data_IF_846676576440
#
_entry.id   IF_846676576440
#
_cell.length_a   1.000
_cell.length_b   1.000
_cell.length_c   1.000
_cell.angle_alpha   90.00
_cell.angle_beta   90.00
_cell.angle_gamma   90.00
#
_symmetry.space_group_name_H-M   'P 1'
#
loop_
_entity.id
_entity.type
_entity.pdbx_description
1 polymer ?
#
# COMPACT_ATOMS: atom_id res chain seq x y z
N UNK A 1 -6.79 11.93 2.21
CA UNK A 1 -6.79 13.50 2.55
C UNK A 1 -6.58 13.61 4.47
N UNK A 2 -7.45 13.04 5.57
CA UNK A 2 -6.83 12.80 6.88
C UNK A 2 -5.26 12.84 7.14
N UNK A 3 -4.74 12.15 6.19
CA UNK A 3 -3.11 11.72 6.65
C UNK A 3 -2.70 12.30 5.42
N UNK A 4 -2.91 13.87 5.07
CA UNK A 4 -2.08 14.73 4.39
C UNK A 4 -2.07 14.31 2.65
N UNK A 5 -3.20 13.39 2.38
CA UNK A 5 -3.00 13.34 0.62
C UNK A 5 -4.15 14.34 0.25
N UNK A 6 -3.65 15.65 0.35
CA UNK A 6 -4.48 16.80 0.24
C UNK A 6 -4.01 17.23 -1.22
N UNK A 7 -5.12 18.96 -1.56
CA UNK A 7 -4.64 19.55 -2.66
C UNK A 7 -3.53 19.91 -3.23
N UNK A 8 -2.37 20.38 -2.38
CA UNK A 8 -1.04 20.70 -2.18
C UNK A 8 -0.23 19.26 -2.77
N UNK A 9 -0.35 18.11 -1.86
CA UNK A 9 0.21 16.58 -1.92
C UNK A 9 -0.68 15.91 -2.91
N UNK A 10 -1.17 16.89 -4.24
CA UNK A 10 -1.65 16.41 -5.67
C UNK A 10 -2.78 15.23 -5.53
N UNK A 11 -3.79 15.16 -4.44
CA UNK A 11 -4.75 14.59 -4.36
C UNK A 11 -5.85 14.12 -5.88
N UNK A 12 -7.11 13.78 -5.55
CA UNK A 12 -7.89 13.68 -6.79
C UNK A 12 -9.13 14.06 -6.54
N UNK A 13 -9.16 15.44 -6.91
CA UNK A 13 -10.80 15.95 -6.73
C UNK A 13 -10.99 17.19 -7.85
N UNK A 14 -12.14 17.04 -7.72
CA UNK A 14 -12.76 18.38 -9.26
C UNK A 14 -12.38 19.92 -8.82
N UNK A 15 -12.19 19.96 -7.98
CA UNK A 15 -12.41 21.29 -7.23
C UNK A 15 -11.83 21.21 -5.81
N UNK A 16 -10.34 21.86 -6.53
CA UNK A 16 -9.47 22.30 -5.14
C UNK A 16 -9.52 23.15 -4.05
N UNK A 17 -11.08 23.91 -4.10
CA UNK A 17 -11.27 25.51 -3.21
C UNK A 17 -10.27 26.06 -2.87
N UNK A 18 -9.59 26.58 -3.78
CA UNK A 18 -8.36 27.39 -3.89
C UNK A 18 -7.26 26.75 -2.96
N UNK A 19 -7.00 25.61 -2.65
CA UNK A 19 -6.24 25.14 -1.16
C UNK A 19 -4.92 24.70 -2.13
N UNK A 20 -4.93 25.41 -3.46
CA UNK A 20 -3.49 24.19 -4.18
C UNK A 20 -3.47 22.80 -5.23
N UNK A 21 -2.55 22.77 -5.74
CA UNK A 21 -2.46 21.84 -6.32
C UNK A 21 -3.39 22.16 -7.82
N UNK A 22 -3.22 21.36 -8.62
CA UNK A 22 -3.99 21.13 -9.78
C UNK A 22 -5.20 20.14 -9.71
N UNK A 23 -6.34 21.15 -10.01
CA UNK A 23 -7.76 20.24 -10.41
C UNK A 23 -8.12 19.58 -11.15
N UNK A 24 -9.82 19.36 -11.31
CA UNK A 24 -10.09 19.01 -12.75
C UNK A 24 -9.72 17.31 -12.69
N UNK A 25 -9.49 17.05 -11.52
CA UNK A 25 -8.22 15.23 -11.52
C UNK A 25 -9.32 14.69 -10.66
N UNK A 26 -10.60 14.17 -10.17
CA UNK A 26 -11.39 13.27 -9.58
C UNK A 26 -10.71 11.95 -10.35
N UNK A 27 -10.78 11.42 -9.49
CA UNK A 27 -10.69 9.38 -10.01
C UNK A 27 -11.84 9.40 -10.80
N UNK A 28 -12.00 8.67 -12.07
CA UNK A 28 -13.11 8.00 -12.80
C UNK A 28 -13.10 6.63 -12.55
N UNK A 29 -14.42 5.98 -12.14
CA UNK A 29 -14.25 4.77 -12.15
C UNK A 29 -15.27 3.97 -12.24
N UNK A 30 -14.62 2.88 -13.32
CA UNK A 30 -15.38 2.34 -14.21
C UNK A 30 -15.78 1.08 -13.42
N UNK A 31 -17.17 0.63 -13.23
CA UNK A 31 -17.41 -1.28 -12.94
C UNK A 31 -18.04 -1.90 -13.67
N UNK A 32 -17.93 -3.35 -13.36
CA UNK A 32 -17.70 -4.06 -14.23
C UNK A 32 -17.30 -4.01 -16.00
N UNK A 33 -15.74 -3.41 -15.99
CA UNK A 33 -15.58 -2.57 -17.24
C UNK A 33 -14.90 -3.81 -18.11
N UNK A 34 -15.87 -4.12 -19.46
CA UNK A 34 -15.85 -5.09 -20.18
C UNK A 34 -14.68 -4.88 -20.82
N UNK A 35 -13.37 -4.37 -20.47
CA UNK A 35 -12.29 -4.49 -21.05
C UNK A 35 -11.58 -5.47 -20.54
N UNK A 36 -11.97 -5.97 -19.35
CA UNK A 36 -11.17 -6.93 -19.19
C UNK A 36 -12.04 -7.98 -18.32
N UNK A 37 -11.25 -9.08 -17.36
CA UNK A 37 -11.83 -9.99 -16.56
C UNK A 37 -10.74 -10.36 -15.87
N UNK A 38 -10.97 -11.21 -14.23
CA UNK A 38 -10.42 -11.60 -13.25
C UNK A 38 -8.54 -10.55 -12.86
N UNK A 39 -9.04 -9.00 -12.93
CA UNK A 39 -8.52 -7.95 -12.59
C UNK A 39 -8.86 -6.96 -12.01
N UNK A 40 -7.99 -5.70 -12.09
CA UNK A 40 -8.47 -4.54 -12.02
C UNK A 40 -7.18 -3.74 -12.29
N UNK A 41 -7.05 -2.31 -12.76
CA UNK A 41 -6.18 -1.45 -12.81
C UNK A 41 -6.52 0.09 -12.07
N UNK A 42 -5.37 0.64 -11.78
CA UNK A 42 -5.84 1.95 -11.82
C UNK A 42 -4.78 2.86 -12.84
N UNK A 43 -5.11 3.57 -13.36
CA UNK A 43 -3.93 4.88 -14.29
C UNK A 43 -3.58 6.08 -13.03
N UNK A 44 -2.54 6.22 -13.19
CA UNK A 44 -2.33 7.97 -12.02
C UNK A 44 -1.52 8.56 -13.50
N UNK A 45 -1.97 9.31 -13.61
CA UNK A 45 -1.53 10.36 -14.61
C UNK A 45 -0.92 11.64 -13.77
N UNK A 46 -0.01 12.77 -14.22
CA UNK A 46 0.33 13.70 -13.45
C UNK A 46 -0.94 14.62 -12.62
N UNK A 47 -0.64 15.54 -11.84
CA UNK A 47 -1.55 16.29 -10.75
C UNK A 47 -2.43 16.99 -11.95
N UNK A 48 -3.61 17.09 -11.57
CA UNK A 48 -4.45 17.98 -12.89
C UNK A 48 -4.93 16.86 -14.14
N UNK A 49 -4.65 15.93 -14.01
CA UNK A 49 -5.36 14.73 -14.75
C UNK A 49 -6.35 13.67 -13.92
N UNK A 50 -7.46 13.31 -14.38
CA UNK A 50 -8.04 12.27 -13.51
C UNK A 50 -7.29 10.93 -13.75
N UNK A 51 -7.06 10.34 -12.24
CA UNK A 51 -7.24 9.24 -12.19
C UNK A 51 -8.03 8.03 -12.81
N UNK A 52 -7.64 6.88 -13.06
CA UNK A 52 -8.81 6.09 -13.90
C UNK A 52 -8.65 4.86 -13.27
N UNK A 53 -9.55 4.04 -12.40
CA UNK A 53 -9.78 3.21 -12.26
C UNK A 53 -10.74 1.83 -12.78
N UNK A 54 -10.71 1.15 -13.00
CA UNK A 54 -11.56 -0.31 -13.41
C UNK A 54 -11.67 -0.86 -12.91
N UNK A 55 -12.51 -1.23 -12.38
CA UNK A 55 -12.83 -2.84 -11.85
C UNK A 55 -13.55 -3.92 -12.86
N UNK A 56 -13.10 -4.80 -12.72
CA UNK A 56 -13.68 -5.86 -13.59
C UNK A 56 -14.51 -7.00 -12.92
N UNK A 57 -15.11 -8.08 -13.52
CA UNK A 57 -16.28 -9.03 -13.19
C UNK A 57 -15.05 -10.45 -13.11
N UNK A 58 -15.20 -10.85 -12.31
CA UNK A 58 -14.26 -12.10 -12.09
C UNK A 58 -15.09 -13.67 -12.66
N UNK A 59 -14.87 -14.49 -13.12
CA UNK A 59 -14.67 -15.46 -13.89
C UNK A 59 -14.67 -16.99 -13.16
N UNK A 60 -14.02 -16.77 -12.26
CA UNK A 60 -13.26 -17.98 -11.58
C UNK A 60 -14.31 -18.95 -10.75
N UNK A 61 -15.21 -18.02 -10.15
CA UNK A 61 -16.65 -18.58 -9.90
C UNK A 61 -18.41 -18.72 -10.53
N UNK A 62 -19.06 -19.38 -10.24
CA UNK A 62 -20.48 -19.50 -10.18
C UNK A 62 -21.28 -18.88 -9.26
N UNK A 63 -22.14 -18.26 -9.53
CA UNK A 63 -22.15 -17.22 -10.19
C UNK A 63 -20.71 -16.20 -10.14
N UNK A 64 -20.38 -15.75 -11.04
CA UNK A 64 -19.52 -14.85 -11.62
C UNK A 64 -19.60 -13.72 -10.44
N UNK A 65 -18.06 -13.44 -9.73
CA UNK A 65 -18.45 -12.23 -8.71
C UNK A 65 -17.51 -11.17 -9.07
N UNK A 66 -18.66 -9.69 -9.11
CA UNK A 66 -17.83 -8.51 -9.00
C UNK A 66 -16.65 -8.34 -8.33
N UNK A 67 -15.65 -7.80 -8.95
CA UNK A 67 -14.18 -7.47 -8.26
C UNK A 67 -14.84 -5.62 -7.63
N UNK A 68 -15.88 -5.23 -8.26
CA UNK A 68 -15.80 -3.53 -7.04
C UNK A 68 -16.49 -4.53 -5.40
N UNK A 69 -17.28 -5.47 -5.54
CA UNK A 69 -17.60 -5.86 -4.30
C UNK A 69 -16.45 -6.44 -2.96
N UNK A 70 -15.53 -6.55 -3.70
CA UNK A 70 -14.16 -7.01 -2.64
C UNK A 70 -13.49 -5.46 -2.43
N UNK A 71 -13.73 -5.11 -1.21
CA UNK A 71 -12.81 -3.51 -0.60
C UNK A 71 -11.49 -3.51 -0.80
N UNK A 72 -11.00 -4.86 -0.43
CA UNK A 72 -9.53 -5.20 -0.82
C UNK A 72 -8.80 -4.94 -2.25
N UNK A 73 -9.37 -5.51 -3.32
CA UNK A 73 -8.52 -4.61 -4.30
C UNK A 73 -9.29 -3.07 -4.87
N UNK A 74 -10.34 -2.72 -4.30
CA UNK A 74 -10.29 -0.89 -4.69
C UNK A 74 -9.64 -0.44 -3.49
N UNK A 75 -9.40 -0.87 -2.74
CA UNK A 75 -8.25 -0.08 -1.72
C UNK A 75 -7.02 0.27 -2.22
N UNK A 76 -6.65 -1.48 -2.77
CA UNK A 76 -5.68 -1.73 -3.48
C UNK A 76 -5.19 -0.92 -4.87
N UNK A 77 -6.40 -0.36 -5.81
CA UNK A 77 -6.09 0.48 -6.86
C UNK A 77 -5.87 1.79 -6.93
N UNK A 78 -7.02 2.02 -5.89
CA UNK A 78 -6.74 3.57 -5.21
C UNK A 78 -5.41 3.77 -4.77
N UNK A 79 -4.77 3.03 -4.00
CA UNK A 79 -3.19 3.14 -3.36
C UNK A 79 -2.14 3.39 -4.33
N UNK A 80 -2.36 2.72 -5.45
CA UNK A 80 -1.58 2.94 -6.69
C UNK A 80 -1.42 4.14 -7.35
N UNK A 81 -2.88 4.84 -7.31
CA UNK A 81 -3.00 6.51 -7.16
C UNK A 81 -2.17 7.14 -6.73
N UNK A 82 -2.47 6.98 -5.01
CA UNK A 82 -1.82 7.54 -3.75
C UNK A 82 -0.15 7.49 -3.84
N UNK A 83 -0.02 6.77 -4.66
CA UNK A 83 1.96 5.99 -4.25
C UNK A 83 2.46 6.83 -5.32
N UNK A 84 1.56 6.83 -6.38
CA UNK A 84 2.50 7.42 -7.88
C UNK A 84 2.87 8.95 -7.50
N UNK A 85 1.36 9.76 -7.11
CA UNK A 85 0.78 11.32 -7.08
C UNK A 85 2.00 11.71 -5.91
N UNK A 86 2.21 11.01 -4.50
CA UNK A 86 2.81 11.19 -3.40
C UNK A 86 4.62 10.97 -3.95
N UNK A 87 4.77 10.04 -4.52
CA UNK A 87 6.35 9.70 -4.97
C UNK A 87 7.02 10.82 -6.02
N UNK A 88 7.82 11.63 -5.71
CA UNK A 88 8.89 12.39 -6.83
C UNK A 88 7.43 13.40 -6.96
N UNK A 89 6.69 13.48 -5.99
CA UNK A 89 5.94 14.95 -6.28
C UNK A 89 5.05 15.49 -7.50
N UNK A 90 4.20 14.40 -7.55
CA UNK A 90 2.64 14.87 -8.42
C UNK A 90 2.88 14.32 -9.89
N UNK A 91 3.90 13.44 -10.05
CA UNK A 91 4.46 13.40 -11.55
C UNK A 91 3.90 11.86 -12.02
N UNK A 92 2.97 11.10 -11.08
CA UNK A 92 2.60 9.97 -11.61
C UNK A 92 3.83 9.35 -11.92
N UNK A 93 5.03 9.24 -12.22
CA UNK A 93 6.11 8.59 -12.99
C UNK A 93 7.25 8.18 -12.10
N UNK A 94 6.83 7.77 -10.78
CA UNK A 94 8.27 7.69 -9.99
C UNK A 94 8.50 6.09 -9.21
N UNK A 95 7.26 5.12 -9.83
CA UNK A 95 7.25 4.21 -9.25
C UNK A 95 7.32 3.04 -11.11
N UNK A 96 8.44 3.44 -11.24
CA UNK A 96 8.23 3.05 -12.78
C UNK A 96 9.43 2.02 -13.49
N UNK A 97 10.39 1.55 -12.48
CA UNK A 97 11.45 0.31 -12.42
C UNK A 97 11.19 -0.76 -11.67
N UNK A 98 11.48 -2.21 -12.14
CA UNK A 98 10.66 -2.80 -11.84
C UNK A 98 11.19 -3.39 -10.09
N UNK A 99 11.67 -2.96 -9.17
CA UNK A 99 11.62 -3.15 -7.63
C UNK A 99 10.58 -1.76 -7.47
N UNK A 100 10.56 -0.89 -7.83
CA UNK A 100 9.73 0.43 -7.49
C UNK A 100 8.33 0.19 -7.71
N UNK A 101 8.45 -0.81 -8.87
CA UNK A 101 7.12 -0.76 -9.31
C UNK A 101 6.48 -1.70 -9.17
N UNK A 102 7.15 -2.97 -8.33
CA UNK A 102 7.06 -3.89 -6.93
C UNK A 102 6.52 -3.42 -6.06
N UNK A 103 7.36 -1.96 -5.28
CA UNK A 103 7.37 -1.78 -4.14
C UNK A 103 5.25 -0.63 -4.73
N UNK A 104 5.27 -0.58 -5.84
CA UNK A 104 3.85 0.23 -6.07
C UNK A 104 2.53 -1.15 -5.62
N UNK A 105 2.86 -2.03 -6.10
CA UNK A 105 2.04 -3.23 -6.15
C UNK A 105 2.03 -3.39 -4.34
N UNK A 106 3.40 -3.45 -3.02
CA UNK A 106 3.35 -3.66 -2.02
C UNK A 106 2.75 -2.84 -1.73
N UNK A 107 2.77 -1.59 -1.49
CA UNK A 107 1.97 -0.44 -0.88
C UNK A 107 0.54 -0.62 -1.22
N UNK A 108 0.12 -1.01 -1.99
CA UNK A 108 -1.46 -1.43 -2.57
C UNK A 108 -1.60 -2.44 -1.61
N UNK A 109 -1.47 -3.31 -1.98
CA UNK A 109 -1.52 -4.53 -0.71
C UNK A 109 -1.34 -4.27 0.78
N UNK A 110 -0.42 -3.79 1.63
CA UNK A 110 -0.18 -2.99 2.55
C UNK A 110 -1.07 -2.01 3.13
N UNK A 111 -2.04 -1.26 2.14
CA UNK A 111 -2.81 -0.32 2.15
C UNK A 111 -4.49 -0.90 2.77
N UNK A 112 -4.37 -2.13 2.06
CA UNK A 112 -5.79 -2.67 2.05
C UNK A 112 -5.45 -3.75 3.90
N UNK A 113 -4.63 -4.19 3.61
CA UNK A 113 -4.37 -5.20 5.00
C UNK A 113 -4.16 -4.22 6.22
N UNK A 114 -3.99 -2.89 6.09
CA UNK A 114 -4.22 -1.42 7.27
C UNK A 114 -5.18 -1.15 7.20
N UNK A 115 -6.35 -1.36 6.25
CA UNK A 115 -7.83 -0.84 6.53
C UNK A 115 -8.70 -2.14 6.82
N UNK A 116 -7.93 -3.34 6.81
CA UNK A 116 -8.47 -4.52 7.32
C UNK A 116 -8.50 -4.84 8.46
N UNK A 117 -7.71 -4.32 9.18
CA UNK A 117 -6.78 -4.43 10.15
C UNK A 117 -8.20 -4.50 11.18
N UNK A 118 -8.44 -5.61 12.41
CA UNK A 118 -9.07 -5.17 13.62
C UNK A 118 -8.65 -6.00 14.73
N UNK A 119 -8.05 -6.91 14.82
CA UNK A 119 -7.05 -7.34 15.95
C UNK A 119 -5.90 -7.23 16.69
N UNK A 120 -5.63 -7.62 17.60
CA UNK A 120 -4.33 -7.08 18.37
C UNK A 120 -4.34 -8.48 19.32
N UNK A 121 -3.49 -9.66 18.60
CA UNK A 121 -2.73 -9.42 18.02
C UNK A 121 -3.13 -9.31 16.26
N UNK A 122 -2.75 -8.92 15.49
CA UNK A 122 -2.90 -8.65 13.94
C UNK A 122 -2.77 -10.23 13.27
N UNK A 123 -4.24 -10.56 12.65
CA UNK A 123 -4.30 -11.86 11.77
C UNK A 123 -3.31 -11.89 10.71
N UNK A 124 -3.33 -12.94 10.05
CA UNK A 124 -2.86 -13.15 8.93
C UNK A 124 -4.25 -12.51 7.83
N UNK A 125 -3.26 -12.00 6.66
CA UNK A 125 -4.26 -11.30 5.38
C UNK A 125 -3.70 -11.66 4.37
N UNK A 126 -5.41 -12.05 3.59
CA UNK A 126 -5.00 -12.64 2.09
C UNK A 126 -5.80 -11.36 1.30
N UNK A 127 -5.56 -11.17 0.42
CA UNK A 127 -5.64 -10.37 -0.90
C UNK A 127 -7.39 -11.07 -1.78
N UNK A 128 -7.87 -10.66 -2.25
CA UNK A 128 -9.12 -11.02 -2.86
C UNK A 128 -9.62 -12.31 -3.00
N UNK A 129 -9.68 -12.65 -1.79
CA UNK A 129 -10.11 -14.14 -1.39
C UNK A 129 -11.08 -14.15 -1.62
N UNK A 130 -12.67 -12.96 -1.86
CA UNK A 130 -13.56 -13.36 -2.33
C UNK A 130 -13.92 -13.69 -3.78
N UNK A 131 -13.27 -12.59 -4.71
CA UNK A 131 -13.42 -12.56 -5.93
C UNK A 131 -13.04 -14.05 -6.49
N UNK A 132 -12.28 -14.84 -6.16
CA UNK A 132 -11.84 -16.33 -6.23
C UNK A 132 -12.34 -17.46 -6.11
N UNK A 133 -13.11 -17.10 -4.84
CA UNK A 133 -13.46 -17.96 -3.48
C UNK A 133 -11.95 -19.22 -3.27
N UNK A 134 -11.05 -18.65 -3.05
CA UNK A 134 -9.97 -19.09 -2.41
C UNK A 134 -9.34 -18.73 -1.23
N UNK A 135 -9.32 -19.34 0.37
CA UNK A 135 -9.06 -18.64 1.19
C UNK A 135 -7.87 -18.19 1.41
N UNK A 136 -6.81 -18.52 0.80
CA UNK A 136 -5.51 -17.83 0.71
C UNK A 136 -5.16 -17.09 -0.34
N UNK A 137 -6.53 -16.07 -1.06
CA UNK A 137 -6.28 -15.19 -1.93
C UNK A 137 -5.43 -15.67 -3.12
N UNK A 138 -4.98 -14.56 -3.51
CA UNK A 138 -4.43 -14.62 -5.38
C UNK A 138 -2.84 -14.21 -5.16
N UNK A 139 -2.34 -14.20 -4.26
CA UNK A 139 -1.01 -14.17 -3.69
C UNK A 139 -0.23 -15.52 -3.00
N UNK A 140 0.73 -15.32 -3.43
CA UNK A 140 1.81 -16.53 -3.21
C UNK A 140 1.66 -17.46 -1.92
N UNK A 141 1.47 -16.10 -0.68
CA UNK A 141 1.25 -16.68 0.64
C UNK A 141 -0.12 -15.76 1.33
N UNK A 142 -0.38 -15.76 2.45
CA UNK A 142 -1.10 -14.87 3.26
C UNK A 142 0.48 -13.91 3.83
N UNK A 143 -0.01 -12.84 3.94
CA UNK A 143 0.97 -12.06 4.98
C UNK A 143 0.55 -12.41 6.53
N UNK A 144 1.97 -12.90 6.69
CA UNK A 144 1.62 -13.47 7.85
C UNK A 144 2.95 -13.19 8.82
N UNK A 145 2.91 -12.87 10.12
CA UNK A 145 4.26 -12.58 10.76
C UNK A 145 5.07 -13.84 10.95
N UNK A 146 4.39 -15.09 11.28
CA UNK A 146 5.00 -16.16 10.97
C UNK A 146 5.54 -16.49 9.88
N UNK A 147 6.94 -16.63 9.80
CA UNK A 147 7.84 -17.25 8.78
C UNK A 147 7.62 -18.58 8.10
N UNK A 148 6.91 -19.41 9.03
CA UNK A 148 6.66 -20.38 8.40
C UNK A 148 5.36 -20.70 7.29
N UNK A 149 4.41 -19.73 7.87
CA UNK A 149 3.79 -19.63 6.66
C UNK A 149 3.94 -18.62 5.72
N UNK A 150 4.75 -18.02 5.87
CA UNK A 150 4.96 -16.66 4.55
C UNK A 150 6.37 -16.55 4.58
N UNK A 151 7.53 -17.38 3.76
CA UNK A 151 9.27 -17.52 4.43
C UNK A 151 9.53 -16.62 3.04
N UNK A 152 8.76 -15.46 2.72
CA UNK A 152 9.31 -14.77 1.73
C UNK A 152 10.78 -13.73 2.55
N UNK A 153 11.35 -13.01 1.74
CA UNK A 153 12.42 -12.33 2.94
C UNK A 153 13.21 -11.32 1.59
N UNK A 154 13.89 -10.37 1.61
CA UNK A 154 14.40 -9.55 0.92
C UNK A 154 15.40 -10.76 -0.17
N UNK A 155 16.05 -11.07 0.60
CA UNK A 155 16.85 -12.21 -0.27
C UNK A 155 16.12 -12.95 -1.93
N UNK A 156 15.08 -13.04 -1.57
CA UNK A 156 13.95 -13.84 -2.54
C UNK A 156 13.99 -12.49 -3.47
N UNK A 157 14.01 -11.51 -3.67
CA UNK A 157 14.01 -10.33 -4.94
C UNK A 157 15.20 -10.78 -5.73
N UNK A 158 16.08 -11.80 -5.67
CA UNK A 158 17.13 -11.88 -6.47
C UNK A 158 16.81 -13.08 -7.27
N UNK A 159 15.87 -13.60 -7.06
CA UNK A 159 14.75 -14.63 -8.30
C UNK A 159 13.87 -13.87 -9.02
N UNK A 160 13.65 -12.77 -8.61
CA UNK A 160 11.85 -12.10 -9.02
C UNK A 160 11.97 -10.96 -10.11
N UNK A 161 11.22 -11.21 -11.09
CA UNK A 161 11.25 -10.16 -12.27
C UNK A 161 9.71 -9.56 -12.76
N UNK A 162 8.77 -9.73 -11.53
CA UNK A 162 7.45 -9.53 -11.62
C UNK A 162 7.31 -8.70 -10.74
N UNK A 163 6.23 -7.99 -11.02
CA UNK A 163 6.47 -6.27 -9.91
C UNK A 163 4.82 -7.22 -8.70
N UNK A 164 3.74 -8.40 -9.12
CA UNK A 164 3.20 -8.37 -8.26
C UNK A 164 3.88 -9.04 -7.65
N UNK A 165 5.10 -10.68 -7.63
CA UNK A 165 6.06 -11.12 -6.31
C UNK A 165 6.62 -10.28 -5.57
N UNK A 166 7.78 -9.22 -6.38
CA UNK A 166 8.07 -7.93 -5.85
C UNK A 166 7.41 -7.73 -4.46
N UNK A 167 6.23 -6.88 -4.76
CA UNK A 167 4.91 -6.48 -4.08
C UNK A 167 4.86 -7.07 -2.98
N UNK A 168 4.94 -9.00 -2.94
CA UNK A 168 4.83 -9.71 -1.76
C UNK A 168 5.07 -9.68 -0.74
N UNK A 169 6.99 -9.21 -1.04
CA UNK A 169 7.68 -9.29 -0.22
C UNK A 169 7.66 -7.93 0.54
N UNK A 170 7.33 -7.21 -0.35
CA UNK A 170 7.23 -5.19 0.56
C UNK A 170 6.08 -5.50 1.31
N UNK A 171 4.70 -6.06 0.75
CA UNK A 171 3.95 -5.48 1.90
C UNK A 171 3.92 -6.87 3.16
N UNK A 172 4.55 -7.93 2.92
CA UNK A 172 4.79 -8.89 4.38
C UNK A 172 5.78 -7.79 5.01
N UNK A 173 6.70 -7.13 4.90
CA UNK A 173 7.26 -6.44 5.29
C UNK A 173 7.01 -5.02 5.86
N UNK A 174 6.12 -4.40 5.33
CA UNK A 174 4.87 -4.11 5.96
C UNK A 174 3.84 -4.26 7.33
N UNK A 175 3.59 -5.62 6.58
CA UNK A 175 2.38 -6.06 8.09
C UNK A 175 3.53 -6.94 9.01
N UNK A 176 4.80 -7.29 9.25
CA UNK A 176 5.56 -7.20 10.24
C UNK A 176 5.24 -5.66 10.87
N UNK A 177 5.73 -4.58 10.50
CA UNK A 177 6.04 -3.53 11.29
C UNK A 177 4.22 -3.02 11.39
N UNK A 178 3.44 -3.49 10.74
CA UNK A 178 1.93 -3.06 11.30
C UNK A 178 1.48 -3.87 12.55
N UNK A 179 1.80 -5.34 12.53
CA UNK A 179 1.88 -5.98 13.74
C UNK A 179 2.73 -5.49 15.20
N UNK A 180 3.71 -5.34 14.49
CA UNK A 180 4.54 -4.36 15.74
C UNK A 180 4.09 -3.21 16.56
N UNK A 181 3.77 -2.49 15.43
CA UNK A 181 3.10 -0.93 15.87
C UNK A 181 1.88 -1.41 16.87
N UNK A 182 0.92 -2.53 16.17
CA UNK A 182 -0.73 -2.83 16.72
C UNK A 182 -0.29 -3.33 18.27
N UNK A 183 0.99 -4.47 18.73
CA UNK A 183 1.34 -5.06 19.80
C UNK A 183 1.70 -3.73 20.49
N UNK A 184 2.85 -2.63 20.29
CA UNK A 184 3.02 -1.80 20.77
C UNK A 184 2.25 -0.69 20.89
N UNK A 185 1.21 -0.02 20.19
CA UNK A 185 0.00 1.09 20.30
C UNK A 185 -1.55 0.66 20.24
N UNK A 186 -1.65 -0.39 20.59
CA UNK A 186 -2.97 -1.48 20.31
C UNK A 186 -3.86 -0.74 18.79
N UNK A 187 -4.65 -1.51 18.46
CA UNK A 187 -5.16 -0.79 17.23
C UNK A 187 -6.74 -0.05 17.57
N UNK A 188 -6.55 1.01 16.33
CA UNK A 188 -8.19 2.26 16.32
C UNK A 188 -9.11 1.59 15.37
N UNK A 189 -10.09 1.11 15.19
CA UNK A 189 -11.19 1.16 14.57
C UNK A 189 -11.26 2.41 13.49
N UNK A 190 -11.29 3.71 13.94
CA UNK A 190 -11.57 4.74 13.78
C UNK A 190 -10.95 5.82 12.49
N UNK A 191 -9.73 4.74 12.38
CA UNK A 191 -8.56 5.37 11.67
C UNK A 191 -8.38 6.94 11.84
N UNK A 192 -7.87 7.31 13.20
CA UNK A 192 -8.58 9.15 13.55
C UNK A 192 -6.60 9.01 13.72
N UNK A 193 -6.40 10.87 12.71
CA UNK A 193 -4.82 10.86 12.64
C UNK A 193 -4.21 11.75 13.68
N UNK A 194 -5.26 11.80 15.02
CA UNK A 194 -4.36 12.38 15.50
C UNK A 194 -4.02 11.29 16.87
N UNK A 195 -4.76 10.06 16.59
CA UNK A 195 -4.33 8.88 17.39
C UNK A 195 -2.76 7.97 17.20
N UNK A 196 -2.34 7.72 18.31
CA UNK A 196 -1.29 7.34 17.96
C UNK A 196 -1.22 5.58 18.43
N UNK A 197 -2.39 4.81 17.78
CA UNK A 197 -3.11 3.92 17.72
C UNK A 197 -2.19 3.00 16.57
N UNK A 198 -1.90 2.22 16.54
CA UNK A 198 -0.84 1.31 15.60
C UNK A 198 -0.78 1.44 14.07
N UNK A 199 -2.08 1.11 14.00
CA UNK A 199 -2.81 1.45 12.49
C UNK A 199 -3.10 2.78 11.80
N UNK A 200 -3.11 3.58 12.85
CA UNK A 200 -2.38 5.15 12.64
C UNK A 200 -1.64 5.84 12.64
N UNK A 201 -0.47 5.16 13.53
CA UNK A 201 1.13 5.40 13.30
C UNK A 201 1.59 5.15 11.97
N UNK A 202 0.76 3.82 11.66
CA UNK A 202 1.81 3.07 10.45
C UNK A 202 1.13 3.94 9.15
N UNK A 203 -0.31 4.14 9.23
CA UNK A 203 -0.67 4.97 8.03
C UNK A 203 0.42 6.12 7.71
N UNK A 204 0.29 6.99 8.87
CA UNK A 204 1.41 8.31 8.96
C UNK A 204 2.54 8.01 8.33
N UNK A 205 3.38 6.52 8.80
CA UNK A 205 4.81 6.36 8.26
C UNK A 205 4.85 6.44 6.74
N UNK A 206 3.60 5.54 6.38
CA UNK A 206 3.56 5.19 4.55
C UNK A 206 3.51 6.22 4.38
N UNK A 207 2.63 7.05 4.48
CA UNK A 207 2.21 8.42 4.01
C UNK A 207 2.75 9.37 3.93
N UNK A 208 4.02 9.76 4.85
CA UNK A 208 4.83 10.14 4.98
C UNK A 208 6.25 9.87 4.12
N UNK A 209 6.28 8.46 4.35
CA UNK A 209 7.63 7.95 3.33
C UNK A 209 7.32 8.25 1.71
N UNK A 210 5.84 8.19 1.49
CA UNK A 210 5.73 8.23 -0.24
C UNK A 210 6.62 9.72 -0.60
N UNK A 211 6.13 10.76 0.30
CA UNK A 211 6.74 12.15 0.02
C UNK A 211 8.11 12.41 0.47
N UNK A 212 8.90 11.63 1.02
CA UNK A 212 9.97 11.38 1.63
C UNK A 212 11.18 10.40 0.89
N UNK A 213 10.59 9.44 -0.19
CA UNK A 213 11.58 8.69 -0.83
C UNK A 213 11.51 9.36 -1.80
N UNK A 214 12.83 8.66 -3.02
CA UNK A 214 13.63 9.52 -4.24
C UNK A 214 12.01 8.92 -5.19
N UNK A 215 12.68 9.19 -6.35
CA UNK A 215 12.09 8.71 -7.26
C UNK A 215 12.34 7.66 -7.75
N UNK A 216 11.41 6.59 -8.25
CA UNK A 216 11.82 4.80 -8.37
C UNK A 216 13.25 4.35 -7.32
N UNK A 217 12.57 4.43 -6.02
CA UNK A 217 13.10 4.08 -4.54
C UNK A 217 13.69 2.64 -4.99
N UNK A 218 14.59 2.07 -4.33
CA UNK A 218 14.93 0.45 -4.21
C UNK A 218 14.07 0.48 -2.15
N UNK A 219 14.11 -0.89 -2.24
CA UNK A 219 13.45 -1.29 -0.75
C UNK A 219 14.32 -0.41 0.07
N UNK A 220 15.66 -0.49 0.33
CA UNK A 220 16.84 0.63 0.74
C UNK A 220 15.88 1.84 1.25
N UNK A 221 15.51 2.64 0.40
CA UNK A 221 15.57 3.92 -0.13
C UNK A 221 14.21 4.11 1.05
N UNK A 222 13.04 3.47 0.06
CA UNK A 222 11.93 2.94 0.84
C UNK A 222 11.74 3.17 2.07
N UNK A 223 12.56 2.13 2.91
CA UNK A 223 12.79 1.75 4.14
C UNK A 223 13.45 3.02 5.17
N UNK A 224 14.10 3.75 3.99
CA UNK A 224 14.76 4.67 5.33
C UNK A 224 14.51 5.88 4.94
N UNK A 225 13.35 5.87 4.09
CA UNK A 225 11.61 7.52 4.05
C UNK A 225 11.19 6.87 5.05
N UNK A 226 10.67 5.43 5.81
CA UNK A 226 10.12 5.47 6.52
C UNK A 226 10.24 5.85 8.09
N UNK A 227 12.02 5.54 8.18
CA UNK A 227 12.67 5.56 9.56
C UNK A 227 12.62 7.15 9.33
N UNK A 228 13.21 7.89 8.14
CA UNK A 228 12.66 9.70 7.75
C UNK A 228 11.31 10.13 8.65
N UNK A 229 10.63 9.40 8.08
CA UNK A 229 9.19 9.84 8.03
C UNK A 229 8.70 9.66 10.08
N UNK A 230 9.18 8.27 10.57
CA UNK A 230 9.00 8.50 11.81
C UNK A 230 9.80 9.62 13.01
N UNK A 231 11.24 9.81 12.13
CA UNK A 231 12.43 10.80 12.87
C UNK A 231 11.64 12.24 12.68
N UNK A 232 10.79 12.63 11.49
CA UNK A 232 10.45 13.98 11.66
C UNK A 232 8.78 14.14 12.14
N UNK A 233 8.13 13.12 12.35
CA UNK A 233 6.91 12.89 12.94
C UNK A 233 6.91 12.79 14.34
N UNK A 234 7.14 11.56 14.79
CA UNK A 234 7.22 10.98 16.19
C UNK A 234 8.45 11.28 16.68
N UNK A 235 9.77 11.88 16.33
CA UNK A 235 10.90 11.93 17.02
C UNK A 235 11.73 10.65 17.21
N UNK A 236 11.41 9.95 16.49
CA UNK A 236 12.29 8.40 16.37
C UNK A 236 11.72 7.32 17.24
N UNK A 237 10.61 7.53 18.22
CA UNK A 237 10.13 6.85 18.74
C UNK A 237 9.81 5.26 18.61
N UNK A 238 9.23 5.07 16.88
CA UNK A 238 9.17 3.74 16.37
C UNK A 238 10.29 3.23 15.86
N UNK A 239 11.44 3.90 16.00
CA UNK A 239 12.67 3.89 14.97
C UNK A 239 12.99 1.96 15.18
N UNK A 240 13.03 1.57 16.55
CA UNK A 240 13.78 0.18 16.95
C UNK A 240 12.18 -1.04 16.50
N UNK A 241 10.96 -0.55 16.33
CA UNK A 241 10.20 -1.09 16.01
C UNK A 241 10.07 -0.94 14.05
N UNK A 242 10.57 -0.50 13.26
CA UNK A 242 10.64 -0.42 12.04
C UNK A 242 12.20 -1.09 11.73
N UNK A 243 13.23 -0.85 12.36
CA UNK A 243 14.22 -1.62 12.26
C UNK A 243 13.98 -3.36 12.55
N UNK A 244 13.35 -3.64 13.57
CA UNK A 244 13.09 -5.07 13.76
C UNK A 244 12.44 -5.65 13.11
N UNK A 245 11.18 -4.96 12.55
CA UNK A 245 10.43 -5.83 10.98
C UNK A 245 10.94 -5.90 9.88
N UNK A 246 11.38 -4.81 9.85
CA UNK A 246 12.40 -5.09 8.32
C UNK A 246 13.49 -5.87 8.53
N UNK A 247 14.45 -5.91 9.52
CA UNK A 247 15.34 -7.01 9.90
C UNK A 247 15.18 -8.15 10.01
N UNK A 248 13.48 -8.54 10.46
CA UNK A 248 12.88 -9.78 10.73
C UNK A 248 12.46 -10.86 9.09
N UNK A 249 12.52 -9.71 8.11
CA UNK A 249 12.50 -10.05 6.57
C UNK A 249 13.57 -9.45 5.92
N UNK A 250 14.69 -9.56 6.43
CA UNK A 250 16.40 -9.54 5.92
C UNK A 250 16.63 -8.18 5.21
N UNK A 251 15.98 -7.09 5.48
CA UNK A 251 15.87 -5.63 5.25
C UNK A 251 16.69 -4.89 6.07
N UNK A 252 17.48 -5.48 6.91
CA UNK A 252 18.42 -4.49 8.10
C UNK A 252 19.39 -3.83 7.74
N UNK A 253 19.92 -3.21 8.75
CA UNK A 253 21.28 -2.35 8.87
C UNK A 253 22.31 -3.11 8.45
N UNK A 254 22.68 -2.49 6.97
CA UNK A 254 24.05 -3.23 6.35
C UNK A 254 24.44 -4.51 5.54
N UNK A 255 22.58 -3.67 5.14
CA UNK A 255 22.31 -5.04 4.01
C UNK A 255 22.07 -4.11 2.56
#
# INVERSE_FOLDING_TARGET
YKYGFTEKAYNFQNDNFGKGGAENDRVQVSVQDITGTNNANFATPPDGQPGQMRMFTWTLTTPKRDGALENDIVVHEFTHGVSNRLTGGGTGRCLQTTEAGGMGEGWSDAMADITEARSNPISDFTLGSYVINKPGGIRSYPYSTNTATNPLTYGTLGTMNEVHAIGEVWALMLHELLAALVEKCDISEKFDPSAESGNSVMLHLMMDGFQLQPCNPTFISARDAILQADACRYNGKYKCDIWKAFAKRGLGKGD
#
